data_IF_957905123021
#
_entry.id   IF_957905123021
#
_cell.length_a   1.000
_cell.length_b   1.000
_cell.length_c   1.000
_cell.angle_alpha   90.00
_cell.angle_beta   90.00
_cell.angle_gamma   90.00
#
_symmetry.space_group_name_H-M   'P 1'
#
loop_
_entity.id
_entity.type
_entity.pdbx_description
1 polymer ?
#
# COMPACT_ATOMS: atom_id res chain seq x y z
N UNK A 1 -38.82 -20.35 32.18
CA UNK A 1 -38.30 -20.86 31.04
C UNK A 1 -38.32 -19.99 29.79
N UNK A 2 -38.16 -18.56 29.87
CA UNK A 2 -38.51 -17.38 29.00
C UNK A 2 -37.13 -16.50 28.92
N UNK A 3 -35.58 -16.54 29.35
CA UNK A 3 -34.66 -16.11 29.71
C UNK A 3 -33.59 -16.01 28.83
N UNK A 4 -33.85 -17.28 28.10
CA UNK A 4 -32.91 -17.49 27.15
C UNK A 4 -33.50 -16.89 25.83
N UNK A 5 -34.42 -16.52 25.24
CA UNK A 5 -35.11 -16.23 24.53
C UNK A 5 -35.09 -14.78 24.04
N UNK A 6 -35.10 -13.98 25.17
CA UNK A 6 -34.50 -12.31 25.43
C UNK A 6 -32.88 -12.29 25.38
N UNK A 7 -32.40 -13.14 26.32
CA UNK A 7 -30.93 -13.00 26.18
C UNK A 7 -30.62 -13.27 24.81
N UNK A 8 -31.03 -13.43 24.13
CA UNK A 8 -30.80 -13.98 22.62
C UNK A 8 -30.94 -13.12 21.59
N UNK A 9 -32.46 -12.58 21.71
CA UNK A 9 -32.90 -10.95 20.94
C UNK A 9 -31.67 -10.24 21.33
N UNK A 10 -31.35 -10.06 22.54
CA UNK A 10 -30.38 -8.28 23.05
C UNK A 10 -29.55 -9.13 22.49
N UNK A 11 -28.45 -9.65 22.81
CA UNK A 11 -27.17 -10.39 21.81
C UNK A 11 -27.23 -9.91 20.66
N UNK A 12 -28.37 -10.43 19.51
CA UNK A 12 -28.64 -9.99 18.10
C UNK A 12 -28.63 -8.83 18.23
N UNK A 13 -29.18 -8.07 18.85
CA UNK A 13 -29.41 -6.19 18.52
C UNK A 13 -28.24 -5.55 19.09
N UNK A 14 -26.94 -6.26 20.23
CA UNK A 14 -26.18 -5.50 20.36
C UNK A 14 -25.23 -5.63 18.95
N UNK A 15 -25.40 -7.35 18.62
CA UNK A 15 -24.50 -7.64 17.73
C UNK A 15 -24.51 -6.68 16.23
N UNK A 16 -26.19 -6.76 15.85
CA UNK A 16 -26.19 -5.66 15.00
C UNK A 16 -25.78 -4.19 15.16
N UNK A 17 -25.71 -3.54 16.10
CA UNK A 17 -25.66 -2.25 16.70
C UNK A 17 -23.84 -2.09 16.17
N UNK A 18 -23.28 -3.19 16.80
CA UNK A 18 -21.96 -2.85 16.86
C UNK A 18 -21.68 -3.22 15.37
N UNK A 19 -22.19 -3.82 14.56
CA UNK A 19 -21.32 -3.98 12.88
C UNK A 19 -21.68 -2.66 12.39
N UNK A 20 -23.04 -2.44 12.34
CA UNK A 20 -23.20 -0.85 11.71
C UNK A 20 -22.18 0.38 12.47
N UNK A 21 -22.23 0.17 13.83
CA UNK A 21 -20.80 1.27 14.16
C UNK A 21 -19.25 0.91 13.49
N UNK A 22 -18.88 -0.55 13.58
CA UNK A 22 -17.87 -0.87 12.82
C UNK A 22 -17.86 -0.16 11.22
N UNK A 23 -18.54 -0.52 10.82
CA UNK A 23 -19.06 0.11 9.25
C UNK A 23 -18.95 2.03 9.15
N UNK A 24 -19.45 2.20 9.62
CA UNK A 24 -19.21 3.58 10.11
C UNK A 24 -17.90 4.05 10.80
N UNK A 25 -17.05 3.41 11.27
CA UNK A 25 -15.89 4.02 11.82
C UNK A 25 -14.98 3.33 10.60
N UNK A 26 -15.38 2.29 9.84
CA UNK A 26 -14.23 2.13 9.20
C UNK A 26 -14.30 3.09 7.69
N UNK A 27 -15.67 3.43 7.69
CA UNK A 27 -15.53 4.42 6.24
C UNK A 27 -14.95 5.92 6.43
N UNK A 28 -15.10 6.40 7.93
CA UNK A 28 -14.47 7.60 8.64
C UNK A 28 -13.01 7.43 9.01
N UNK A 29 -12.72 6.23 8.86
CA UNK A 29 -11.21 5.82 8.90
C UNK A 29 -10.03 6.17 7.65
N UNK A 30 -10.90 5.45 6.55
CA UNK A 30 -10.95 5.52 5.33
C UNK A 30 -10.78 7.26 4.61
N UNK A 31 -11.53 7.45 5.10
CA UNK A 31 -12.11 9.14 4.65
C UNK A 31 -10.36 10.45 5.09
N UNK A 32 -10.66 9.48 6.51
CA UNK A 32 -9.25 10.43 7.21
C UNK A 32 -7.69 10.10 6.78
N UNK A 33 -7.40 8.55 6.10
CA UNK A 33 -6.14 8.31 5.15
C UNK A 33 -6.18 8.97 4.17
N UNK A 34 -7.38 8.87 3.56
CA UNK A 34 -7.13 9.80 1.98
C UNK A 34 -7.04 11.05 2.23
N UNK A 35 -7.71 12.03 3.16
CA UNK A 35 -7.35 13.66 3.59
C UNK A 35 -6.02 14.11 4.43
N UNK A 36 -5.51 12.62 5.17
CA UNK A 36 -4.25 12.16 5.58
C UNK A 36 -2.99 12.70 4.48
N UNK A 37 -3.22 11.53 3.66
CA UNK A 37 -2.68 11.45 2.09
C UNK A 37 -2.41 12.90 1.40
N UNK A 38 -3.49 13.38 0.53
CA UNK A 38 -4.04 14.96 0.49
C UNK A 38 -3.01 15.76 0.83
N UNK A 39 -2.80 15.76 1.92
CA UNK A 39 -2.41 16.82 3.21
C UNK A 39 -0.64 16.68 3.11
N UNK A 40 -0.38 15.44 3.34
CA UNK A 40 0.93 15.13 3.16
C UNK A 40 1.72 15.72 1.90
N UNK A 41 0.69 14.90 0.57
CA UNK A 41 1.52 15.48 -0.18
C UNK A 41 1.68 16.89 -0.91
N UNK A 42 0.40 17.77 -0.07
CA UNK A 42 0.62 19.41 0.05
C UNK A 42 1.93 19.85 0.60
N UNK A 43 2.12 19.28 1.75
CA UNK A 43 2.82 19.25 2.70
C UNK A 43 4.66 19.16 2.01
N UNK A 44 4.65 17.92 1.43
CA UNK A 44 5.62 17.61 0.49
C UNK A 44 6.32 18.62 -0.51
N UNK A 45 5.25 19.32 -1.12
CA UNK A 45 5.60 20.30 -1.96
C UNK A 45 5.39 21.14 -1.54
N UNK A 46 5.62 22.27 -0.61
CA UNK A 46 5.40 23.26 0.22
C UNK A 46 6.82 23.20 0.98
N UNK A 47 6.94 21.93 1.37
CA UNK A 47 8.40 21.58 1.92
C UNK A 47 9.48 22.24 1.12
N UNK A 48 9.48 21.07 0.19
CA UNK A 48 10.51 21.42 -1.03
C UNK A 48 10.45 22.79 -1.57
N UNK A 49 9.40 23.31 -1.84
CA UNK A 49 9.47 24.59 -2.61
C UNK A 49 10.11 26.09 -1.61
N UNK A 50 9.72 25.71 -0.18
CA UNK A 50 10.42 26.56 0.66
C UNK A 50 11.68 26.00 0.98
N UNK A 51 12.31 25.18 0.87
CA UNK A 51 13.38 24.28 1.20
C UNK A 51 13.10 24.54 2.65
N UNK A 52 12.00 23.70 3.31
CA UNK A 52 11.93 23.42 4.75
C UNK A 52 12.79 22.08 5.28
N UNK A 53 13.62 21.93 5.52
CA UNK A 53 13.99 20.40 6.35
C UNK A 53 13.32 20.15 7.24
N UNK A 54 12.90 20.72 8.26
CA UNK A 54 11.84 20.87 9.93
C UNK A 54 11.29 21.42 9.99
N UNK A 55 10.22 20.97 10.06
CA UNK A 55 9.15 22.37 11.25
C UNK A 55 8.79 21.71 12.50
N UNK A 56 9.08 22.07 13.59
CA UNK A 56 8.83 21.99 14.92
C UNK A 56 7.13 22.28 15.24
N UNK A 57 6.76 21.78 15.82
CA UNK A 57 5.32 21.16 16.94
C UNK A 57 4.99 20.97 18.53
N UNK A 58 4.02 21.18 18.32
CA UNK A 58 3.77 21.34 19.58
C UNK A 58 4.04 20.08 20.45
N UNK A 59 4.03 18.81 19.62
CA UNK A 59 3.72 17.36 19.65
C UNK A 59 5.29 16.87 19.59
N UNK A 60 5.86 17.34 18.47
CA UNK A 60 7.30 17.02 18.17
C UNK A 60 7.88 18.04 16.65
N UNK A 61 8.26 16.90 16.33
CA UNK A 61 8.94 17.59 14.56
C UNK A 61 8.70 16.66 13.31
N UNK A 62 8.28 17.44 12.56
CA UNK A 62 8.08 17.22 11.12
C UNK A 62 9.06 16.85 10.64
N UNK A 63 9.91 16.04 9.79
CA UNK A 63 11.25 16.02 9.03
C UNK A 63 10.98 15.63 7.52
N UNK A 64 11.44 16.11 7.01
CA UNK A 64 11.21 15.70 5.57
C UNK A 64 12.16 15.19 4.96
N UNK A 65 11.94 13.87 4.76
CA UNK A 65 13.36 13.13 4.30
C UNK A 65 12.73 12.25 2.81
N UNK A 66 14.24 12.78 2.13
CA UNK A 66 14.00 12.31 0.59
C UNK A 66 14.77 10.68 0.36
N UNK A 67 14.23 9.67 0.58
CA UNK A 67 14.56 8.39 0.27
C UNK A 67 14.63 7.81 -1.30
N UNK A 68 15.82 7.85 -2.06
CA UNK A 68 15.91 7.89 -3.44
C UNK A 68 16.15 5.64 -3.45
N UNK A 69 15.02 5.20 -3.46
CA UNK A 69 15.12 4.06 -4.09
C UNK A 69 15.06 4.30 -5.48
N UNK A 70 15.73 2.62 -5.94
CA UNK A 70 15.61 2.65 -7.40
C UNK A 70 13.93 1.71 -7.58
N UNK A 71 13.51 1.66 -8.42
CA UNK A 71 12.04 1.45 -8.85
C UNK A 71 12.85 -0.03 -8.91
N UNK A 72 11.81 -1.22 -8.54
CA UNK A 72 11.68 -2.82 -9.22
C UNK A 72 12.24 -2.62 -10.69
N UNK A 73 12.34 -3.80 -10.96
CA UNK A 73 12.96 -3.97 -12.33
C UNK A 73 11.44 -4.85 -13.15
N UNK A 74 10.47 -4.37 -13.90
CA UNK A 74 9.45 -4.87 -14.48
C UNK A 74 9.75 -5.19 -15.46
N UNK A 75 8.61 -6.37 -15.76
CA UNK A 75 9.02 -7.22 -17.19
C UNK A 75 9.19 -6.09 -18.40
N UNK A 76 8.20 -4.89 -17.96
CA UNK A 76 8.37 -3.90 -19.25
C UNK A 76 9.53 -3.29 -19.31
N UNK A 77 10.04 -2.73 -18.23
CA UNK A 77 10.89 -2.29 -17.81
C UNK A 77 12.30 -2.77 -18.93
N UNK A 78 13.02 -4.25 -17.97
CA UNK A 78 14.01 -5.01 -18.90
C UNK A 78 13.53 -4.82 -20.13
N UNK A 79 12.49 -5.23 -20.68
CA UNK A 79 12.52 -5.79 -22.47
C UNK A 79 13.01 -4.14 -23.10
N UNK A 80 12.30 -3.03 -22.67
CA UNK A 80 12.56 -1.56 -22.81
C UNK A 80 14.14 -1.23 -23.21
N UNK A 81 14.42 -2.19 -21.61
CA UNK A 81 16.29 -1.22 -21.62
C UNK A 81 17.17 -2.54 -22.38
N UNK A 82 16.49 -3.97 -22.54
CA UNK A 82 17.62 -4.81 -23.28
C UNK A 82 16.98 -4.67 -24.98
N UNK A 83 15.75 -4.38 -25.47
CA UNK A 83 15.19 -3.71 -26.63
C UNK A 83 16.45 -2.42 -26.99
N UNK A 84 16.81 -1.31 -25.73
CA UNK A 84 17.20 -0.40 -26.70
C UNK A 84 18.66 -0.85 -26.56
N UNK A 85 18.73 -1.33 -25.62
CA UNK A 85 20.79 -2.12 -25.52
C UNK A 85 20.88 -2.72 -26.78
N UNK A 86 20.13 -3.70 -28.03
CA UNK A 86 20.36 -4.61 -28.38
C UNK A 86 20.00 -3.78 -29.98
N UNK A 87 19.37 -2.57 -29.97
CA UNK A 87 19.38 -2.03 -30.39
C UNK A 87 20.38 -1.96 -31.92
N UNK A 88 21.51 -1.84 -31.49
CA UNK A 88 22.82 -2.05 -32.22
C UNK A 88 23.70 -3.44 -32.72
N UNK A 89 23.05 -4.14 -32.40
CA UNK A 89 22.98 -5.86 -32.15
C UNK A 89 22.26 -6.81 -32.46
N UNK A 90 21.67 -6.52 -33.91
CA UNK A 90 20.23 -7.00 -34.05
C UNK A 90 20.19 -8.64 -34.65
N UNK A 91 21.13 -9.47 -33.92
CA UNK A 91 21.58 -10.59 -33.73
C UNK A 91 21.01 -11.45 -32.39
N UNK A 92 20.71 -10.47 -31.83
CA UNK A 92 21.13 -10.80 -30.03
C UNK A 92 19.08 -11.20 -29.82
N UNK A 93 18.52 -12.15 -29.62
CA UNK A 93 17.36 -12.34 -29.24
C UNK A 93 16.88 -11.75 -27.91
N UNK A 94 16.53 -10.39 -27.78
CA UNK A 94 16.56 -9.65 -26.43
C UNK A 94 15.28 -9.96 -25.49
N UNK A 95 14.10 -10.64 -26.23
CA UNK A 95 13.33 -11.32 -25.38
C UNK A 95 13.46 -12.77 -24.26
N UNK A 96 14.15 -13.35 -25.39
CA UNK A 96 14.70 -14.89 -24.47
C UNK A 96 15.43 -14.17 -23.37
N UNK A 97 16.37 -13.43 -23.46
CA UNK A 97 17.55 -12.60 -22.51
C UNK A 97 16.68 -12.21 -21.38
N UNK A 98 15.46 -11.16 -21.68
CA UNK A 98 14.11 -10.55 -20.31
C UNK A 98 14.07 -11.74 -19.65
N UNK A 99 13.55 -12.94 -20.38
CA UNK A 99 12.17 -14.01 -20.20
C UNK A 99 13.65 -14.83 -19.30
N UNK A 100 14.62 -14.75 -19.55
CA UNK A 100 15.42 -15.87 -18.64
C UNK A 100 15.59 -15.39 -17.27
N UNK A 101 16.20 -13.68 -17.66
CA UNK A 101 16.98 -13.27 -16.23
C UNK A 101 15.29 -12.98 -15.60
N UNK A 102 14.08 -12.77 -15.84
CA UNK A 102 13.15 -12.71 -14.81
C UNK A 102 12.79 -14.30 -13.58
N UNK A 103 13.17 -15.54 -15.18
CA UNK A 103 12.85 -16.57 -14.43
C UNK A 103 14.41 -17.51 -13.54
N UNK A 104 14.87 -16.53 -13.91
CA UNK A 104 16.12 -16.83 -12.67
C UNK A 104 16.20 -15.82 -11.46
N UNK A 105 15.39 -15.51 -11.35
CA UNK A 105 15.11 -14.41 -9.66
C UNK A 105 14.32 -15.35 -8.58
N UNK A 106 15.25 -15.28 -7.83
CA UNK A 106 15.09 -16.28 -6.58
C UNK A 106 13.78 -15.56 -5.74
N UNK A 107 12.91 -17.17 -5.56
CA UNK A 107 11.15 -16.40 -5.54
C UNK A 107 11.32 -16.83 -4.22
N UNK A 108 11.33 -15.49 -3.20
CA UNK A 108 11.19 -15.35 -1.70
C UNK A 108 10.16 -15.87 -0.88
N UNK A 109 9.61 -16.54 -0.87
CA UNK A 109 8.42 -17.45 0.10
C UNK A 109 8.88 -16.73 1.31
N UNK A 110 7.46 -16.07 1.66
CA UNK A 110 7.10 -15.42 3.60
C UNK A 110 5.99 -16.21 3.52
N UNK A 111 6.06 -16.80 4.48
CA UNK A 111 4.36 -17.57 5.01
C UNK A 111 4.21 -16.43 5.94
N UNK A 112 2.60 -16.32 5.33
CA UNK A 112 1.60 -15.03 6.62
C UNK A 112 -0.02 -15.46 7.17
N UNK A 113 0.09 -15.60 7.92
CA UNK A 113 -1.40 -15.95 8.45
C UNK A 113 -2.29 -15.37 8.60
N UNK A 114 -3.54 -15.36 8.08
CA UNK A 114 -4.74 -14.34 7.94
C UNK A 114 -5.99 -15.22 7.99
N UNK A 115 -6.88 -14.29 9.05
CA UNK A 115 -8.06 -14.98 9.23
C UNK A 115 -9.02 -14.57 8.33
N UNK A 116 -9.92 -15.64 7.50
CA UNK A 116 -10.77 -15.93 6.55
C UNK A 116 -11.88 -15.90 7.32
N UNK A 117 -12.54 -14.33 7.08
CA UNK A 117 -13.99 -14.91 7.47
C UNK A 117 -15.12 -15.15 6.14
N UNK A 118 -15.65 -16.30 6.66
CA UNK A 118 -16.22 -16.61 5.51
C UNK A 118 -17.98 -15.67 5.31
N UNK A 119 -18.08 -15.34 4.10
CA UNK A 119 -19.09 -14.71 3.53
C UNK A 119 -20.75 -14.85 4.54
#
# INVERSE_FOLDING_TARGET
MTTTKEELVNTIKEWVTVEKEMKLLSKELKQRRQRKKELTNALCETMKQNEIDCFDINDGKIVYTQNKVKAPISKRHLLTCLTKYFEQKPNDNSAEIAEFILDSREVKIKDNIRLKGNK
#
